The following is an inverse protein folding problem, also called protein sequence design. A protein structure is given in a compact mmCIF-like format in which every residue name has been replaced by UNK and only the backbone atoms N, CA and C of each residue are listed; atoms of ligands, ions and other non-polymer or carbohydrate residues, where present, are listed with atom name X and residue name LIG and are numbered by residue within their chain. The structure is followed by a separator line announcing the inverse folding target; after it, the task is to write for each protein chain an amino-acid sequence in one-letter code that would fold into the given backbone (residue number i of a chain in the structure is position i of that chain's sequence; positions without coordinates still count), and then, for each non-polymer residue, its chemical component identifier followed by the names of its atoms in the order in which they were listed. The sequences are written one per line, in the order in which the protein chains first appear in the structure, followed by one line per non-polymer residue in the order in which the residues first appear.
data_IF_393577007331
#
_entry.id   IF_393577007331
#
_cell.length_a   1.000
_cell.length_b   1.000
_cell.length_c   1.000
_cell.angle_alpha   90.00
_cell.angle_beta   90.00
_cell.angle_gamma   90.00
#
_symmetry.space_group_name_H-M   'P 1'
#
loop_
_entity.id
_entity.type
_entity.pdbx_description
1 polymer ?
#
# COMPACT_ATOMS: atom_id res chain seq x y z
N UNK A 1 -4.88 48.43 -24.13
CA UNK A 1 -4.32 49.03 -24.92
C UNK A 1 -3.53 48.00 -25.83
N UNK A 2 -3.62 47.81 -26.52
CA UNK A 2 -3.59 46.30 -27.87
C UNK A 2 -2.04 46.41 -28.24
N UNK A 3 -1.21 45.15 -28.59
CA UNK A 3 -0.13 45.11 -29.82
C UNK A 3 -0.09 43.76 -29.05
N UNK A 4 0.23 42.57 -30.04
CA UNK A 4 -0.33 42.39 -31.23
C UNK A 4 1.13 42.28 -31.95
N UNK A 5 1.64 41.16 -32.78
CA UNK A 5 2.33 40.08 -33.44
C UNK A 5 3.79 39.96 -33.19
N UNK A 6 4.61 38.83 -34.50
CA UNK A 6 3.87 37.88 -35.31
C UNK A 6 5.49 37.42 -35.90
N UNK A 7 5.16 35.87 -35.91
CA UNK A 7 6.12 34.92 -37.06
C UNK A 7 6.56 33.58 -36.42
N UNK A 8 5.89 32.50 -36.50
CA UNK A 8 5.35 31.90 -37.98
C UNK A 8 6.25 31.96 -39.18
N UNK A 9 7.06 30.54 -39.00
CA UNK A 9 7.47 30.18 -40.36
C UNK A 9 7.55 28.80 -40.38
N UNK A 10 6.46 27.28 -40.77
CA UNK A 10 6.47 26.36 -41.51
C UNK A 10 7.87 25.99 -42.66
N UNK A 11 7.96 25.18 -42.76
CA UNK A 11 8.33 25.01 -44.11
C UNK A 11 8.80 23.64 -44.19
N UNK A 12 8.59 22.25 -44.93
CA UNK A 12 8.64 21.09 -45.27
C UNK A 12 9.63 21.48 -46.65
N UNK A 13 10.06 20.48 -47.14
CA UNK A 13 10.22 19.34 -48.64
C UNK A 13 10.09 17.92 -48.58
N UNK A 14 9.01 17.91 -49.74
CA UNK A 14 8.84 16.92 -50.28
C UNK A 14 9.70 15.95 -51.27
N UNK A 15 9.84 15.25 -51.05
CA UNK A 15 10.11 14.11 -52.06
C UNK A 15 11.06 14.03 -53.27
N UNK A 16 11.45 12.83 -53.96
CA UNK A 16 11.76 12.08 -55.13
C UNK A 16 13.21 11.30 -55.30
N UNK A 17 11.83 9.86 -55.32
CA UNK A 17 12.14 8.49 -56.05
C UNK A 17 14.14 7.87 -56.07
N UNK A 18 14.12 6.38 -56.06
CA UNK A 18 13.29 5.45 -56.53
C UNK A 18 14.38 4.08 -56.15
N UNK A 19 13.50 3.19 -55.42
CA UNK A 19 13.80 1.72 -55.46
C UNK A 19 15.26 0.95 -55.77
N UNK A 20 14.99 -0.71 -55.06
CA UNK A 20 14.45 -1.47 -54.54
C UNK A 20 15.39 -2.40 -53.26
N UNK A 21 14.97 -2.89 -52.49
CA UNK A 21 15.07 -4.61 -52.53
C UNK A 21 14.29 -4.60 -50.70
N UNK A 22 13.58 -5.80 -51.13
CA UNK A 22 12.90 -6.64 -49.90
C UNK A 22 13.84 -7.24 -48.78
N UNK A 23 12.61 -8.32 -48.19
CA UNK A 23 11.71 -8.79 -48.27
C UNK A 23 10.60 -8.46 -46.99
N UNK A 24 9.90 -8.71 -46.78
CA UNK A 24 8.87 -9.61 -46.34
C UNK A 24 8.44 -9.27 -44.49
N UNK A 25 7.29 -8.31 -44.11
CA UNK A 25 6.86 -8.63 -42.87
C UNK A 25 5.13 -8.77 -43.37
N UNK A 26 5.15 -9.70 -43.05
CA UNK A 26 3.27 -10.68 -42.86
C UNK A 26 2.41 -9.42 -42.01
N UNK A 27 1.43 -8.88 -42.84
CA UNK A 27 0.40 -7.88 -43.04
C UNK A 27 -1.10 -8.69 -42.31
N UNK A 28 -1.02 -9.26 -41.46
CA UNK A 28 -2.05 -10.05 -40.97
C UNK A 28 -3.01 -8.85 -40.75
N UNK A 29 -4.38 -8.10 -41.48
CA UNK A 29 -5.32 -7.69 -41.31
C UNK A 29 -5.83 -8.00 -39.89
N UNK A 30 -5.58 -6.97 -38.92
CA UNK A 30 -6.86 -6.50 -38.27
C UNK A 30 -7.93 -6.12 -38.24
N UNK A 31 -8.64 -7.23 -38.75
CA UNK A 31 -10.09 -7.63 -38.48
C UNK A 31 -10.48 -6.75 -36.94
N UNK A 32 -11.67 -5.37 -37.43
CA UNK A 32 -11.37 -4.94 -36.06
C UNK A 32 -12.82 -5.90 -35.39
N UNK A 33 -12.00 -6.03 -34.09
CA UNK A 33 -12.63 -7.10 -33.30
C UNK A 33 -13.49 -6.74 -32.51
N UNK A 34 -15.22 -6.90 -32.34
CA UNK A 34 -16.00 -6.57 -31.68
C UNK A 34 -15.46 -5.81 -30.43
N UNK A 35 -15.47 -4.60 -29.73
CA UNK A 35 -15.69 -4.00 -28.47
C UNK A 35 -15.76 -5.48 -27.39
N UNK A 36 -14.58 -5.87 -26.50
CA UNK A 36 -14.67 -6.20 -25.77
C UNK A 36 -15.06 -6.04 -24.57
N UNK A 37 -16.42 -6.18 -23.99
CA UNK A 37 -16.94 -5.57 -22.63
C UNK A 37 -16.33 -6.25 -21.42
N UNK A 38 -15.18 -6.63 -21.50
CA UNK A 38 -14.24 -7.08 -20.58
C UNK A 38 -13.33 -5.76 -19.88
N UNK A 39 -12.77 -4.86 -21.00
CA UNK A 39 -12.88 -3.40 -20.23
C UNK A 39 -13.69 -2.90 -18.93
N UNK A 40 -14.27 -3.36 -19.08
CA UNK A 40 -15.94 -2.88 -18.47
C UNK A 40 -16.20 -2.90 -17.04
N UNK A 41 -14.86 -3.51 -16.25
CA UNK A 41 -15.45 -4.31 -14.54
C UNK A 41 -13.51 -4.10 -14.37
N UNK A 42 -12.38 -4.04 -14.95
CA UNK A 42 -11.53 -3.82 -14.57
C UNK A 42 -10.84 -2.73 -14.00
N UNK A 43 -10.61 -2.29 -12.82
CA UNK A 43 -10.82 -0.92 -12.44
C UNK A 43 -9.06 -0.80 -12.59
N UNK A 44 -8.45 -0.06 -13.29
CA UNK A 44 -6.76 0.48 -13.56
C UNK A 44 -6.51 0.86 -12.30
N UNK A 45 -5.66 0.39 -11.52
CA UNK A 45 -4.64 0.93 -10.44
C UNK A 45 -4.69 2.60 -10.54
N UNK A 46 -4.98 3.44 -9.92
CA UNK A 46 -4.21 5.06 -10.00
C UNK A 46 -3.14 4.62 -9.01
N UNK A 47 -1.62 4.78 -9.97
CA UNK A 47 -0.63 5.58 -9.01
C UNK A 47 -0.57 6.31 -7.82
N UNK A 48 -0.37 5.93 -6.92
CA UNK A 48 -0.10 7.14 -5.95
C UNK A 48 1.31 6.95 -5.28
N UNK A 49 1.91 7.76 -4.59
CA UNK A 49 3.61 7.98 -3.57
C UNK A 49 3.25 6.99 -2.85
N UNK A 50 2.10 6.51 -2.27
CA UNK A 50 2.79 5.31 -1.24
C UNK A 50 2.74 3.93 -2.22
N UNK A 51 2.80 3.79 -3.22
CA UNK A 51 3.45 2.58 -4.09
C UNK A 51 3.68 3.05 -5.67
N UNK A 52 5.18 3.32 -5.37
CA UNK A 52 5.41 3.46 -6.19
C UNK A 52 6.02 2.56 -7.45
N UNK A 53 5.71 2.99 -8.93
CA UNK A 53 5.81 1.61 -9.50
C UNK A 53 4.83 0.59 -10.04
N UNK A 54 4.89 0.41 -11.29
CA UNK A 54 3.38 -0.32 -11.52
C UNK A 54 3.68 -1.98 -11.53
N UNK A 55 4.50 -2.08 -11.01
CA UNK A 55 4.80 -3.89 -10.88
C UNK A 55 4.15 -5.04 -10.28
N UNK A 56 2.98 -3.84 -9.33
CA UNK A 56 2.43 -4.85 -8.18
C UNK A 56 1.00 -4.79 -8.97
N UNK A 57 0.96 -3.85 -9.87
CA UNK A 57 -0.50 -3.56 -10.84
C UNK A 57 0.05 -5.01 -11.68
N UNK A 58 0.87 -5.28 -12.58
CA UNK A 58 1.41 -6.58 -13.52
C UNK A 58 0.91 -7.77 -12.44
N UNK A 59 1.25 -7.83 -11.36
CA UNK A 59 1.31 -9.25 -10.36
C UNK A 59 -0.23 -9.02 -9.90
N UNK A 60 -1.07 -8.04 -9.65
CA UNK A 60 -2.30 -7.85 -8.99
C UNK A 60 -3.51 -8.42 -10.17
N UNK A 61 -2.88 -7.95 -11.69
CA UNK A 61 -3.66 -8.40 -12.92
C UNK A 61 -3.15 -10.03 -13.01
N UNK A 62 -1.83 -10.88 -13.11
CA UNK A 62 -1.43 -11.85 -12.87
C UNK A 62 -2.52 -12.64 -11.89
N UNK A 63 -2.66 -12.39 -10.95
CA UNK A 63 -3.47 -13.00 -9.88
C UNK A 63 -4.92 -13.39 -10.13
N UNK A 64 -6.00 -11.96 -10.74
CA UNK A 64 -6.96 -11.98 -11.20
C UNK A 64 -7.45 -12.67 -12.41
N UNK A 65 -6.84 -11.93 -13.38
CA UNK A 65 -7.33 -11.94 -14.50
C UNK A 65 -6.47 -12.59 -15.53
N UNK A 66 -5.17 -13.25 -15.08
CA UNK A 66 -4.64 -14.37 -15.88
C UNK A 66 -5.63 -15.50 -16.24
N UNK A 67 -5.43 -15.87 -17.45
CA UNK A 67 -5.76 -16.95 -17.98
C UNK A 67 -5.68 -18.52 -16.97
N UNK A 68 -4.44 -18.43 -16.12
CA UNK A 68 -3.53 -19.22 -15.51
C UNK A 68 -3.03 -18.33 -14.42
N UNK A 69 -4.09 -18.16 -13.30
CA UNK A 69 -3.86 -17.16 -12.26
C UNK A 69 -2.86 -17.92 -11.61
N UNK A 70 -2.34 -16.64 -10.72
CA UNK A 70 -0.85 -17.23 -9.88
C UNK A 70 -2.03 -17.19 -8.56
N UNK A 71 -1.08 -19.06 -7.79
CA UNK A 71 -1.65 -18.97 -6.33
C UNK A 71 -1.34 -17.56 -5.90
N UNK A 72 -2.46 -17.05 -4.96
CA UNK A 72 -1.52 -15.92 -4.16
C UNK A 72 -2.28 -15.83 -2.69
N UNK A 73 -1.42 -16.56 -1.48
CA UNK A 73 -2.23 -16.42 0.09
C UNK A 73 -2.42 -14.91 0.28
N UNK A 74 -3.08 -14.27 0.48
CA UNK A 74 -3.43 -12.85 0.70
C UNK A 74 -3.38 -12.59 2.31
N UNK A 75 -4.18 -13.68 2.75
CA UNK A 75 -4.02 -13.07 4.45
C UNK A 75 -3.02 -13.59 5.10
N UNK A 76 -2.05 -14.60 4.76
CA UNK A 76 -1.05 -14.58 5.24
C UNK A 76 0.03 -14.04 4.68
N UNK A 77 0.10 -13.17 3.79
CA UNK A 77 0.84 -12.57 3.36
C UNK A 77 0.67 -10.90 4.42
N UNK A 78 -0.67 -10.54 4.51
CA UNK A 78 -0.82 -9.84 5.31
C UNK A 78 -0.46 -9.97 7.10
N UNK A 79 -0.98 -11.19 6.93
CA UNK A 79 -0.39 -11.82 8.46
C UNK A 79 0.85 -11.69 8.85
N UNK A 80 1.92 -11.62 8.03
CA UNK A 80 3.13 -11.72 8.40
C UNK A 80 3.55 -10.38 8.11
N UNK A 81 3.13 -9.46 7.56
CA UNK A 81 3.40 -8.17 7.20
C UNK A 81 3.27 -7.58 8.79
N UNK A 82 2.25 -7.59 9.17
CA UNK A 82 1.56 -7.26 10.03
C UNK A 82 1.88 -7.71 11.18
N UNK A 83 2.26 -8.79 11.48
CA UNK A 83 3.15 -9.58 12.51
C UNK A 83 4.40 -8.94 12.56
N UNK A 84 4.84 -9.21 11.75
CA UNK A 84 6.23 -8.25 11.76
C UNK A 84 6.22 -6.99 11.99
N UNK A 85 6.01 -5.99 11.37
CA UNK A 85 5.57 -4.30 12.09
C UNK A 85 5.08 -4.93 13.53
N UNK A 86 4.37 -5.30 13.84
CA UNK A 86 4.32 -5.20 15.54
C UNK A 86 5.00 -5.69 16.59
N UNK A 87 5.71 -6.71 15.76
CA UNK A 87 6.92 -7.23 16.50
C UNK A 87 8.15 -6.29 16.91
N UNK A 88 8.28 -5.09 15.68
CA UNK A 88 9.40 -3.93 15.50
C UNK A 88 8.73 -2.67 16.51
N UNK A 89 7.30 -2.31 16.17
CA UNK A 89 6.63 -1.42 17.12
C UNK A 89 6.79 -1.39 18.49
N UNK A 90 6.71 -3.04 18.77
CA UNK A 90 7.36 -3.24 20.78
C UNK A 90 8.39 -3.28 20.67
N UNK A 91 9.10 -3.80 20.39
CA UNK A 91 10.60 -3.67 20.61
C UNK A 91 11.12 -1.83 20.51
N UNK A 92 10.36 -1.32 19.31
CA UNK A 92 10.70 0.51 19.55
C UNK A 92 9.94 1.26 20.89
N UNK A 93 8.90 0.67 21.15
CA UNK A 93 8.39 1.18 22.11
C UNK A 93 9.12 1.04 23.52
N UNK A 94 9.84 -0.17 23.67
CA UNK A 94 10.94 -0.65 25.00
C UNK A 94 11.76 -0.06 25.09
N UNK A 95 12.92 0.47 23.98
CA UNK A 95 13.63 1.28 23.79
C UNK A 95 13.85 2.81 23.64
N UNK A 96 12.34 3.52 23.55
CA UNK A 96 12.17 4.74 22.88
C UNK A 96 11.59 5.67 23.48
N UNK A 97 11.52 5.88 24.89
CA UNK A 97 10.91 6.55 25.59
C UNK A 97 11.51 7.72 25.56
N UNK A 98 12.32 8.03 24.80
CA UNK A 98 12.67 9.84 24.52
C UNK A 98 11.92 10.10 23.58
N UNK A 99 11.65 9.82 22.39
CA UNK A 99 11.11 10.46 21.47
C UNK A 99 9.36 10.35 21.26
N UNK A 100 8.41 11.55 21.17
CA UNK A 100 6.87 11.69 20.84
C UNK A 100 6.49 10.63 19.79
N UNK A 101 6.99 9.47 19.76
CA UNK A 101 6.32 8.17 18.52
C UNK A 101 5.55 7.47 19.12
N UNK A 102 4.94 7.67 20.60
CA UNK A 102 3.75 7.21 21.29
C UNK A 102 2.37 6.58 20.41
N UNK A 103 2.43 8.24 19.88
CA UNK A 103 1.25 8.26 19.61
C UNK A 103 1.15 7.71 17.78
N UNK A 104 2.16 7.88 16.93
CA UNK A 104 2.36 7.36 15.53
C UNK A 104 2.43 5.62 16.08
N UNK A 105 3.25 5.30 16.97
CA UNK A 105 2.81 3.78 16.76
C UNK A 105 1.47 3.01 17.15
N UNK A 106 0.61 4.08 18.46
CA UNK A 106 -0.69 3.58 18.54
C UNK A 106 -2.13 3.49 16.75
N UNK A 107 -1.86 5.01 16.37
CA UNK A 107 -2.44 4.71 15.19
C UNK A 107 -2.35 4.08 14.24
N UNK A 108 -0.89 3.58 13.95
CA UNK A 108 0.32 2.46 13.06
C UNK A 108 -1.13 0.60 13.14
N UNK A 109 -0.94 0.91 14.87
CA UNK A 109 -1.58 -0.17 15.14
C UNK A 109 -3.04 -0.56 14.63
N UNK A 110 -4.01 0.88 15.11
CA UNK A 110 -5.21 0.93 14.51
C UNK A 110 -5.37 0.03 13.43
N UNK A 111 -4.52 1.16 12.16
CA UNK A 111 -4.67 1.00 10.73
C UNK A 111 -4.36 -0.74 11.00
N UNK A 112 -3.78 -1.39 11.49
CA UNK A 112 -3.34 -2.71 11.52
C UNK A 112 -4.65 -3.59 11.43
N UNK A 113 -5.43 -3.03 12.45
CA UNK A 113 -6.88 -3.63 12.86
C UNK A 113 -7.98 -3.50 11.85
N UNK A 114 -7.81 -2.49 11.83
CA UNK A 114 -8.78 -1.61 10.65
C UNK A 114 -8.67 -2.65 9.53
N UNK A 115 -7.31 -3.09 8.92
CA UNK A 115 -7.05 -3.62 7.50
C UNK A 115 -7.27 -5.11 8.40
N UNK A 116 -7.14 -5.85 9.36
CA UNK A 116 -7.76 -7.07 9.71
C UNK A 116 -9.79 -6.92 10.07
N UNK A 117 -10.31 -6.69 10.10
CA UNK A 117 -11.57 -6.26 10.43
C UNK A 117 -11.87 -5.94 9.28
N UNK A 118 -11.63 -5.80 8.05
CA UNK A 118 -12.18 -4.93 6.74
C UNK A 118 -12.14 -6.89 6.05
N UNK A 119 -10.54 -7.50 6.18
CA UNK A 119 -10.52 -8.73 5.85
C UNK A 119 -11.53 -9.23 6.36
N UNK A 120 -11.79 -9.69 7.53
CA UNK A 120 -12.91 -10.20 8.62
C UNK A 120 -14.08 -10.04 7.93
N UNK A 121 -14.60 -9.15 7.46
CA UNK A 121 -15.71 -8.60 6.59
C UNK A 121 -15.99 -9.24 5.34
N UNK A 122 -15.08 -9.18 4.50
CA UNK A 122 -14.90 -9.65 3.48
C UNK A 122 -14.87 -11.29 3.40
N UNK A 123 -14.58 -12.17 4.46
CA UNK A 123 -14.82 -13.58 4.62
C UNK A 123 -15.73 -14.18 5.11
N UNK A 124 -16.84 -12.68 5.91
CA UNK A 124 -17.80 -12.96 6.04
C UNK A 124 -19.31 -13.12 4.84
N UNK A 125 -19.08 -11.30 4.25
CA UNK A 125 -20.11 -10.96 3.24
C UNK A 125 -20.11 -11.30 2.02
N UNK A 126 -18.59 -12.24 0.96
CA UNK A 126 -18.66 -12.45 0.04
C UNK A 126 -18.82 -13.85 0.05
N UNK A 127 -18.63 -15.26 0.57
CA UNK A 127 -18.59 -16.07 0.22
C UNK A 127 -19.69 -16.47 -0.16
N UNK A 128 -20.97 -16.42 0.00
CA UNK A 128 -22.55 -16.94 -0.43
C UNK A 128 -22.94 -16.43 -1.47
N UNK A 129 -22.26 -14.87 -1.93
CA UNK A 129 -22.52 -14.56 -2.77
C UNK A 129 -21.91 -14.77 -4.14
N UNK A 130 -20.77 -15.11 -3.86
CA UNK A 130 -20.06 -16.02 -4.82
C UNK A 130 -20.16 -16.92 -5.30
N UNK A 131 -20.87 -17.98 -3.77
CA UNK A 131 -21.11 -18.84 -4.49
C UNK A 131 -22.14 -19.55 -5.39
N UNK A 132 -23.05 -18.35 -4.96
CA UNK A 132 -24.73 -18.06 -5.70
C UNK A 132 -24.41 -17.61 -7.60
N UNK A 133 -23.18 -17.00 -7.41
CA UNK A 133 -22.83 -16.54 -9.05
C UNK A 133 -22.80 -17.59 -9.75
N UNK A 134 -21.55 -18.26 -9.34
CA UNK A 134 -20.74 -19.66 -9.65
C UNK A 134 -22.02 -20.63 -9.97
N UNK A 135 -22.48 -20.62 -9.05
CA UNK A 135 -23.81 -21.73 -9.63
C UNK A 135 -24.72 -21.63 -10.32
N UNK A 136 -24.95 -20.40 -10.70
CA UNK A 136 -25.78 -19.90 -12.10
C UNK A 136 -25.37 -19.78 -13.23
N UNK A 137 -23.79 -19.14 -13.25
CA UNK A 137 -22.97 -19.69 -14.48
C UNK A 137 -22.92 -21.15 -14.52
N UNK A 138 -22.93 -22.20 -13.92
CA UNK A 138 -22.98 -23.34 -13.98
C UNK A 138 -23.81 -24.15 -14.53
N UNK A 139 -25.00 -23.34 -13.98
CA UNK A 139 -26.44 -24.22 -14.38
C UNK A 139 -26.65 -23.69 -16.25
N UNK A 140 -26.27 -23.06 -16.45
CA UNK A 140 -26.54 -22.28 -18.11
C UNK A 140 -25.79 -22.43 -18.75
N UNK A 141 -24.36 -22.89 -18.69
CA UNK A 141 -23.52 -24.06 -19.68
C UNK A 141 -22.91 -22.95 -21.20
N UNK A 142 -23.36 -21.96 -20.90
CA UNK A 142 -23.02 -20.92 -22.14
C UNK A 142 -22.25 -19.97 -21.90
N UNK A 143 -21.55 -19.12 -22.60
CA UNK A 143 -20.46 -17.92 -22.70
C UNK A 143 -21.64 -16.63 -22.64
N UNK A 144 -22.73 -16.90 -22.89
CA UNK A 144 -23.71 -15.73 -22.94
C UNK A 144 -24.91 -16.23 -21.86
N UNK A 145 -25.10 -15.07 -20.64
CA UNK A 145 -26.08 -15.50 -19.40
C UNK A 145 -27.13 -14.20 -19.00
N UNK A 146 -28.23 -14.67 -18.53
CA UNK A 146 -28.65 -13.55 -17.67
C UNK A 146 -28.80 -14.06 -16.67
N UNK A 147 -28.74 -13.16 -15.78
CA UNK A 147 -28.60 -13.44 -14.17
C UNK A 147 -29.92 -13.64 -13.21
N UNK A 148 -30.21 -14.09 -12.92
CA UNK A 148 -31.46 -14.24 -12.33
C UNK A 148 -31.76 -13.04 -11.45
N UNK A 149 -33.24 -12.19 -11.42
CA UNK A 149 -33.46 -11.42 -10.56
C UNK A 149 -33.13 -11.07 -9.40
N UNK A 150 -33.18 -12.13 -8.51
CA UNK A 150 -32.90 -12.12 -6.97
C UNK A 150 -31.42 -12.05 -7.01
N UNK A 151 -30.47 -12.71 -8.10
CA UNK A 151 -29.31 -12.55 -7.68
C UNK A 151 -28.64 -10.72 -7.75
N UNK A 152 -29.44 -10.22 -8.86
CA UNK A 152 -29.21 -8.91 -9.56
C UNK A 152 -29.62 -8.48 -8.07
N UNK A 153 -30.74 -8.10 -7.85
CA UNK A 153 -30.96 -7.29 -6.55
C UNK A 153 -30.10 -7.62 -5.46
N UNK A 154 -29.14 -8.65 -5.61
CA UNK A 154 -28.34 -8.96 -4.25
C UNK A 154 -26.92 -8.10 -4.64
N UNK A 155 -26.39 -7.87 -5.93
CA UNK A 155 -25.47 -7.28 -6.49
C UNK A 155 -25.50 -5.99 -6.27
N UNK A 156 -26.44 -5.71 -6.78
CA UNK A 156 -27.16 -4.26 -6.30
C UNK A 156 -26.99 -3.10 -5.68
N UNK A 157 -27.16 -4.41 -4.20
CA UNK A 157 -27.02 -3.60 -2.55
C UNK A 157 -25.07 -4.18 -2.37
N UNK A 158 -24.93 -5.47 -2.77
CA UNK A 158 -23.48 -5.93 -2.09
C UNK A 158 -22.37 -4.74 -3.02
N UNK A 159 -22.33 -4.79 -4.24
CA UNK A 159 -21.12 -4.00 -4.59
C UNK A 159 -21.22 -2.40 -4.36
N UNK A 160 -22.01 -1.01 -4.11
CA UNK A 160 -21.75 -0.28 -3.53
C UNK A 160 -21.43 -0.53 -2.07
N UNK A 161 -21.68 -1.28 -1.57
CA UNK A 161 -21.21 -1.52 0.15
C UNK A 161 -19.88 -2.19 0.42
N UNK A 162 -19.08 -2.89 -0.80
CA UNK A 162 -18.11 -3.20 -0.99
C UNK A 162 -17.31 -1.78 -1.06
N UNK A 163 -17.99 -1.54 -2.01
CA UNK A 163 -16.61 -0.23 -2.52
C UNK A 163 -16.95 1.21 -1.53
N UNK A 164 -17.82 1.37 -0.40
CA UNK A 164 -17.92 2.28 0.86
C UNK A 164 -16.49 1.93 1.69
N UNK A 165 -16.68 0.54 2.27
CA UNK A 165 -16.14 -0.25 3.02
C UNK A 165 -14.50 -0.28 2.65
N UNK A 166 -14.05 -0.33 0.85
CA UNK A 166 -13.07 -0.26 0.82
C UNK A 166 -12.64 1.14 0.42
N UNK A 167 -13.16 2.23 0.49
CA UNK A 167 -13.01 3.71 -0.07
C UNK A 167 -12.77 4.08 1.39
N UNK A 168 -13.02 3.30 2.52
CA UNK A 168 -12.63 4.01 4.27
C UNK A 168 -11.40 3.41 4.26
N UNK A 169 -11.40 1.84 4.20
CA UNK A 169 -10.24 1.36 4.30
C UNK A 169 -8.99 2.18 3.43
N UNK A 170 -8.90 2.51 2.27
CA UNK A 170 -8.37 3.35 1.30
C UNK A 170 -8.00 4.70 2.00
N UNK A 171 -8.33 5.37 2.39
CA UNK A 171 -8.11 6.52 3.81
C UNK A 171 -7.58 6.35 4.69
N UNK A 172 -8.16 5.03 5.53
CA UNK A 172 -6.63 4.76 6.78
C UNK A 172 -5.75 4.50 6.42
N UNK A 173 -5.44 3.80 5.60
CA UNK A 173 -3.67 3.16 4.69
C UNK A 173 -3.60 4.66 4.27
N UNK A 174 -4.31 5.59 3.68
CA UNK A 174 -3.68 7.03 3.19
C UNK A 174 -2.83 7.91 4.50
N UNK A 175 -3.92 7.46 5.36
CA UNK A 175 -3.50 9.03 6.56
C UNK A 175 -2.53 8.23 7.44
N UNK A 176 -2.23 6.47 7.53
CA UNK A 176 -1.58 5.51 8.07
C UNK A 176 0.08 6.23 7.35
N UNK A 177 0.16 5.97 6.22
CA UNK A 177 1.09 6.23 5.26
C UNK A 177 1.51 8.02 5.73
N UNK A 178 1.11 9.22 5.60
CA UNK A 178 1.00 10.11 5.97
C UNK A 178 1.28 10.72 7.48
N UNK A 179 0.96 9.97 8.56
CA UNK A 179 1.06 9.98 9.81
C UNK A 179 2.47 9.21 10.37
N UNK A 180 3.08 8.13 9.72
CA UNK A 180 3.72 7.98 10.19
C UNK A 180 5.00 8.35 9.68
N UNK A 181 4.84 9.01 8.34
CA UNK A 181 5.94 9.55 7.72
C UNK A 181 7.68 9.27 7.40
N UNK A 182 7.23 8.02 7.87
CA UNK A 182 8.58 6.83 7.73
C UNK A 182 9.94 7.65 7.30
N UNK A 183 9.87 8.22 5.96
CA UNK A 183 10.77 8.90 4.70
C UNK A 183 11.54 10.05 5.48
N UNK A 184 10.66 10.79 6.11
CA UNK A 184 10.99 11.72 7.22
C UNK A 184 11.73 11.87 8.38
N UNK A 185 11.56 10.71 9.06
CA UNK A 185 12.01 10.11 10.11
C UNK A 185 13.37 9.34 10.12
N UNK A 186 13.31 8.98 8.68
CA UNK A 186 14.36 8.17 8.37
C UNK A 186 15.75 9.33 8.15
N UNK A 187 15.62 10.47 7.73
CA UNK A 187 16.07 11.42 6.68
C UNK A 187 16.59 12.10 8.69
N UNK A 188 15.77 12.26 9.38
CA UNK A 188 16.15 12.67 10.73
C UNK A 188 17.23 12.01 11.51
N UNK A 189 17.09 11.17 11.76
CA UNK A 189 17.94 10.30 12.38
C UNK A 189 19.19 9.99 11.55
N UNK A 190 19.44 9.89 9.81
CA UNK A 190 20.53 10.05 9.25
C UNK A 190 21.30 11.64 9.49
N UNK A 191 20.64 12.58 9.71
CA UNK A 191 21.34 14.00 9.69
C UNK A 191 22.00 13.71 11.39
N UNK A 192 21.05 13.35 12.09
CA UNK A 192 21.47 12.96 13.57
C UNK A 192 22.68 12.42 13.42
N UNK A 193 23.08 11.10 13.04
CA UNK A 193 23.88 10.18 12.91
C UNK A 193 24.79 10.98 12.21
N UNK A 194 25.21 11.87 11.04
CA UNK A 194 26.17 12.33 10.53
C UNK A 194 26.60 13.49 11.23
N UNK A 195 26.01 14.38 12.13
CA UNK A 195 25.99 15.64 13.23
C UNK A 195 26.51 15.05 14.18
N UNK A 196 26.54 14.18 14.67
CA UNK A 196 27.30 13.13 15.76
C UNK A 196 28.67 12.88 15.46
N UNK A 197 28.45 12.07 13.99
CA UNK A 197 30.12 11.38 13.57
C UNK A 197 30.80 13.15 13.23
N UNK A 198 30.40 14.28 12.62
CA UNK A 198 30.94 15.24 12.74
C UNK A 198 31.75 15.73 13.37
N UNK A 199 31.09 16.04 14.39
CA UNK A 199 30.85 16.37 15.76
C UNK A 199 31.84 15.37 16.68
N UNK A 200 32.62 14.60 16.54
CA UNK A 200 33.12 13.73 16.99
C UNK A 200 34.68 13.88 16.27
N UNK A 201 34.87 13.82 15.10
CA UNK A 201 36.17 14.50 14.27
C UNK A 201 37.43 15.24 15.36
N UNK A 202 36.28 16.78 15.04
CA UNK A 202 37.26 17.18 15.85
C UNK A 202 37.75 17.37 17.13
N UNK A 203 36.50 16.78 18.47
CA UNK A 203 36.58 16.06 19.45
C UNK A 203 38.42 15.42 19.57
N UNK A 204 37.91 14.08 18.43
CA UNK A 204 39.41 12.67 18.64
C UNK A 204 40.37 13.90 18.42
N UNK A 205 40.30 14.53 17.03
CA UNK A 205 41.79 15.10 16.89
C UNK A 205 42.21 16.55 17.67
N UNK A 206 41.34 16.82 18.20
CA UNK A 206 41.88 17.79 19.38
C UNK A 206 42.16 17.53 20.79
N UNK A 207 41.40 16.53 21.26
CA UNK A 207 42.22 15.15 22.19
C UNK A 207 43.18 14.71 21.96
N UNK A 208 43.60 14.41 20.64
CA UNK A 208 45.15 13.37 20.18
C UNK A 208 46.13 14.89 20.75
N UNK A 209 45.81 16.17 19.73
CA UNK A 209 46.43 17.08 19.86
C UNK A 209 46.88 17.56 21.08
N UNK A 210 45.94 17.59 22.24
CA UNK A 210 46.18 18.25 23.33
C UNK A 210 47.06 17.29 24.28
N UNK A 211 46.81 16.01 23.89
CA UNK A 211 47.95 14.82 24.83
C UNK A 211 49.21 14.61 23.91
N UNK A 212 49.52 15.50 22.95
CA UNK A 212 50.54 15.12 21.89
C UNK A 212 51.22 16.56 23.04
N UNK A 213 50.49 17.98 23.15
CA UNK A 213 51.30 18.87 23.52
C UNK A 213 51.79 18.64 24.80
N UNK A 214 52.64 18.71 25.02
CA UNK A 214 53.28 18.09 26.73
C UNK A 214 53.43 19.60 27.41
N UNK A 215 52.61 20.50 27.24
CA UNK A 215 52.65 21.94 27.90
C UNK A 215 51.19 21.80 28.57
N UNK A 216 50.05 20.86 28.49
CA UNK A 216 48.59 20.80 28.52
C UNK A 216 48.69 20.34 30.09
N UNK A 217 48.29 21.34 31.58
CA UNK A 217 48.16 20.80 32.69
C UNK A 217 47.22 19.27 33.10
N UNK A 218 47.41 18.84 34.01
CA UNK A 218 46.91 17.01 33.30
C UNK A 218 45.04 17.29 34.17
N UNK A 219 45.33 18.24 34.86
CA UNK A 219 43.95 18.73 35.67
C UNK A 219 43.19 19.74 34.87
N UNK A 220 43.60 19.77 33.51
CA UNK A 220 42.78 21.16 32.45
C UNK A 220 40.87 20.84 32.34
N UNK A 221 40.32 21.63 32.50
CA UNK A 221 38.97 21.58 32.52
C UNK A 221 38.71 21.15 30.78
N UNK A 222 39.86 20.59 30.00
CA UNK A 222 39.43 20.97 28.75
C UNK A 222 40.03 19.24 28.52
N UNK A 223 40.96 18.62 29.12
CA UNK A 223 40.84 17.30 29.18
C UNK A 223 39.60 16.38 29.43
N UNK A 224 39.62 16.44 31.15
CA UNK A 224 38.03 16.35 31.37
C UNK A 224 36.50 16.71 30.44
N UNK A 225 36.84 17.76 29.66
CA UNK A 225 35.65 17.55 28.88
C UNK A 225 36.01 16.92 27.86
N UNK A 226 36.84 16.79 27.09
CA UNK A 226 36.84 15.72 26.00
C UNK A 226 36.65 14.50 26.66
N UNK A 227 37.45 13.98 27.68
CA UNK A 227 37.34 12.69 28.34
C UNK A 227 35.83 12.00 28.10
N UNK A 228 35.05 13.23 29.09
CA UNK A 228 33.35 12.99 28.71
C UNK A 228 32.46 13.33 27.79
N UNK A 229 33.33 13.91 27.15
CA UNK A 229 32.15 14.61 25.32
C UNK A 229 32.61 13.62 24.06
N UNK A 230 32.93 12.79 24.42
CA UNK A 230 33.77 11.27 23.59
C UNK A 230 33.15 10.29 23.71
N UNK A 231 32.92 9.73 25.59
CA UNK A 231 32.25 8.21 25.23
C UNK A 231 30.56 8.80 25.12
N UNK A 232 30.15 10.17 25.48
CA UNK A 232 28.44 10.37 25.11
C UNK A 232 28.36 10.67 23.93
N UNK A 233 29.57 11.09 22.69
CA UNK A 233 29.06 11.21 21.82
C UNK A 233 29.30 10.00 20.99
N UNK A 234 29.82 9.23 21.19
CA UNK A 234 29.95 7.73 20.95
C UNK A 234 28.70 7.05 20.98
N UNK A 235 28.26 6.94 22.39
CA UNK A 235 26.82 6.80 22.91
C UNK A 235 25.46 7.45 22.23
N UNK A 236 25.70 8.53 21.69
CA UNK A 236 24.41 8.86 20.63
C UNK A 236 24.63 8.40 19.92
N UNK A 237 26.04 8.52 19.30
CA UNK A 237 26.19 7.78 17.90
C UNK A 237 25.32 6.26 17.97
N UNK A 238 26.04 5.74 18.85
CA UNK A 238 25.66 4.19 18.93
C UNK A 238 23.63 3.99 18.57
N UNK A 239 23.60 4.90 19.78
CA UNK A 239 21.76 4.99 19.41
C UNK A 239 21.40 5.92 18.39
N UNK A 240 21.65 6.72 17.57
CA UNK A 240 21.38 6.84 16.66
C UNK A 240 21.31 6.19 15.49
N UNK A 241 22.73 5.21 15.07
CA UNK A 241 22.68 4.23 14.57
C UNK A 241 21.84 3.21 14.78
N UNK A 242 21.44 2.55 15.81
CA UNK A 242 20.29 2.05 16.58
C UNK A 242 19.10 1.87 16.07
N UNK A 243 19.05 3.01 16.20
CA UNK A 243 17.17 3.82 15.83
C UNK A 243 17.30 3.53 14.33
N UNK A 244 17.97 4.42 13.85
CA UNK A 244 17.92 4.56 12.26
C UNK A 244 17.97 3.27 11.82
N UNK A 245 18.19 2.10 11.77
CA UNK A 245 18.59 0.49 11.50
C UNK A 245 17.26 0.26 11.93
N UNK A 246 16.36 0.81 13.10
CA UNK A 246 15.21 0.36 13.33
C UNK A 246 14.07 0.82 12.72
N UNK A 247 14.56 2.20 12.46
CA UNK A 247 13.05 2.84 11.73
C UNK A 247 13.30 2.57 10.06
N UNK A 248 14.67 2.46 9.47
CA UNK A 248 14.55 1.78 8.17
C UNK A 248 13.71 0.38 7.98
N UNK A 249 14.09 -0.53 8.84
CA UNK A 249 12.93 -1.84 8.82
C UNK A 249 11.93 -1.68 9.45
N UNK A 250 11.36 -0.37 9.83
CA UNK A 250 9.55 -0.37 10.11
C UNK A 250 9.12 0.17 9.02
N UNK A 251 9.64 1.22 8.00
CA UNK A 251 9.46 1.45 6.94
C UNK A 251 9.39 1.37 5.66
N UNK A 252 10.30 -0.08 5.47
CA UNK A 252 10.04 -1.16 4.85
C UNK A 252 9.17 -2.23 4.90
N UNK A 253 8.46 -2.41 6.27
CA UNK A 253 7.83 -3.54 6.65
C UNK A 253 6.16 -2.89 6.63
N UNK A 254 6.27 -1.56 7.01
CA UNK A 254 4.87 -0.27 6.26
C UNK A 254 4.39 -0.31 4.62
N UNK A 255 5.64 -0.12 4.20
CA UNK A 255 5.63 0.09 2.92
C UNK A 255 5.40 -1.31 2.22
N UNK A 256 5.46 -2.85 2.77
CA UNK A 256 5.06 -4.29 2.38
C UNK A 256 3.78 -4.02 2.94
N UNK A 257 3.46 -3.74 4.07
CA UNK A 257 1.84 -3.40 4.46
C UNK A 257 0.65 -3.02 3.46
N UNK A 258 1.55 -1.62 3.42
CA UNK A 258 0.51 -0.69 2.20
C UNK A 258 0.56 -1.55 1.46
N UNK A 259 1.62 -1.99 0.33
CA UNK A 259 1.79 -2.70 -1.23
C UNK A 259 0.15 -3.75 -1.05
N UNK A 260 0.25 -5.10 0.08
CA UNK A 260 -0.69 -6.01 0.16
C UNK A 260 -2.07 -5.73 0.43
N UNK A 261 -2.28 -4.10 1.63
CA UNK A 261 -3.68 -3.68 1.58
C UNK A 261 -4.33 -3.17 0.28
N UNK A 262 -3.44 -2.29 -0.59
CA UNK A 262 -3.47 -1.92 -1.94
C UNK A 262 -4.28 -3.06 -2.65
N UNK A 263 -3.43 -4.19 -2.70
CA UNK A 263 -3.20 -5.35 -3.71
C UNK A 263 -5.32 -5.60 -3.16
N UNK A 264 -5.35 -5.80 -2.11
CA UNK A 264 -6.87 -5.98 -1.42
C UNK A 264 -7.83 -4.92 -1.86
N UNK A 265 -7.46 -3.84 -1.53
CA UNK A 265 -8.06 -2.31 -2.07
C UNK A 265 -8.86 -2.24 -3.27
N UNK A 266 -7.49 -2.91 -4.54
CA UNK A 266 -7.94 -2.89 -6.07
C UNK A 266 -8.54 -4.36 -6.39
N UNK A 267 -9.04 -5.14 -5.82
CA UNK A 267 -8.81 -6.43 -5.71
C UNK A 267 -10.57 -6.30 -5.39
N UNK A 268 -10.91 -5.77 -4.69
CA UNK A 268 -12.08 -5.78 -4.06
C UNK A 268 -12.90 -4.65 -5.04
N UNK A 269 -12.18 -3.82 -5.48
CA UNK A 269 -13.24 -2.88 -6.23
C UNK A 269 -13.28 -3.48 -7.95
N UNK A 270 -12.38 -4.60 -8.27
CA UNK A 270 -12.85 -5.07 -9.37
C UNK A 270 -14.00 -6.19 -9.12
N UNK A 271 -14.24 -6.52 -7.84
CA UNK A 271 -15.49 -7.62 -7.55
C UNK A 271 -16.55 -6.33 -7.35
N UNK A 272 -16.20 -5.61 -6.68
CA UNK A 272 -17.19 -4.20 -6.64
C UNK A 272 -17.89 -3.77 -7.92
N UNK A 273 -17.19 -3.69 -9.04
CA UNK A 273 -17.24 -3.57 -10.19
C UNK A 273 -17.90 -4.73 -11.04
N UNK A 274 -18.15 -5.95 -10.34
CA UNK A 274 -18.22 -7.10 -11.70
C UNK A 274 -19.72 -7.20 -10.93
N UNK A 275 -20.10 -6.41 -9.61
CA UNK A 275 -21.28 -7.07 -8.96
C UNK A 275 -21.96 -6.10 -9.67
N UNK A 276 -21.74 -4.75 -9.90
CA UNK A 276 -22.40 -3.47 -10.31
C UNK A 276 -22.57 -3.97 -12.03
N UNK A 277 -21.57 -4.27 -12.20
CA UNK A 277 -22.56 -4.97 -14.36
C UNK A 277 -23.33 -5.87 -13.89
N UNK A 278 -23.27 -7.24 -12.75
CA UNK A 278 -24.29 -8.17 -12.92
C UNK A 278 -25.90 -7.27 -12.55
N UNK A 279 -25.89 -5.99 -11.62
CA UNK A 279 -26.88 -5.71 -11.14
C UNK A 279 -27.52 -4.65 -12.15
N UNK A 280 -26.86 -4.07 -13.17
CA UNK A 280 -26.93 -3.60 -14.18
C UNK A 280 -27.50 -4.35 -15.79
N UNK A 281 -27.37 -5.56 -15.77
CA UNK A 281 -27.62 -6.26 -16.78
C UNK A 281 -29.35 -6.73 -16.34
N UNK A 282 -30.10 -5.30 -17.28
CA UNK A 282 -31.19 -5.21 -17.04
C UNK A 282 -32.10 -6.46 -17.60
N UNK A 283 -31.94 -7.55 -17.43
CA UNK A 283 -32.29 -9.21 -18.27
C UNK A 283 -31.94 -9.50 -19.77
N UNK A 284 -30.38 -8.22 -20.09
CA UNK A 284 -29.72 -8.86 -21.03
C UNK A 284 -28.66 -9.21 -20.84
N UNK A 285 -28.68 -10.39 -21.91
CA UNK A 285 -27.33 -11.67 -21.48
C UNK A 285 -25.66 -10.50 -21.76
N UNK A 286 -24.92 -11.14 -20.37
CA UNK A 286 -23.61 -10.36 -20.16
C UNK A 286 -22.65 -11.58 -21.14
N UNK A 287 -22.13 -11.19 -21.89
CA UNK A 287 -21.10 -12.00 -22.41
C UNK A 287 -19.52 -12.56 -21.82
N UNK A 288 -19.32 -13.56 -22.39
CA UNK A 288 -17.73 -13.93 -21.65
C UNK A 288 -17.89 -14.27 -19.62
N UNK A 289 -18.85 -14.90 -19.53
CA UNK A 289 -18.84 -15.61 -18.25
C UNK A 289 -17.81 -16.21 -17.84
N UNK A 290 -17.33 -16.78 -18.73
CA UNK A 290 -16.16 -17.61 -18.15
C UNK A 290 -15.07 -17.19 -17.76
N UNK A 291 -14.67 -15.79 -18.17
CA UNK A 291 -13.36 -14.85 -17.91
C UNK A 291 -14.38 -14.18 -16.42
N UNK A 292 -15.41 -13.93 -15.78
CA UNK A 292 -16.14 -13.58 -14.74
C UNK A 292 -15.98 -14.78 -13.96
N UNK A 293 -15.95 -16.05 -14.15
CA UNK A 293 -16.55 -16.91 -13.54
C UNK A 293 -14.72 -17.34 -12.81
N UNK A 294 -13.61 -17.25 -14.16
CA UNK A 294 -12.19 -17.47 -13.54
C UNK A 294 -11.44 -16.37 -12.58
N UNK A 295 -12.28 -15.27 -12.69
CA UNK A 295 -11.76 -14.08 -11.86
C UNK A 295 -12.32 -14.43 -10.52
N UNK A 296 -13.94 -14.70 -10.17
CA UNK A 296 -14.55 -15.12 -8.92
C UNK A 296 -13.71 -16.51 -8.28
N UNK A 297 -13.44 -17.30 -9.10
CA UNK A 297 -12.24 -18.21 -8.33
C UNK A 297 -11.36 -18.31 -7.86
N UNK A 298 -10.66 -17.02 -8.63
CA UNK A 298 -9.19 -16.47 -8.69
C UNK A 298 -9.76 -15.87 -6.90
N UNK A 299 -10.16 -14.67 -6.89
CA UNK A 299 -10.19 -13.85 -5.96
C UNK A 299 -10.76 -14.93 -4.69
N UNK A 300 -11.82 -15.74 -4.58
CA UNK A 300 -11.98 -16.33 -4.04
C UNK A 300 -10.56 -16.99 -3.02
N UNK A 301 -10.07 -17.90 -4.20
CA UNK A 301 -8.68 -18.84 -3.79
C UNK A 301 -7.38 -17.55 -3.06
N UNK A 302 -7.37 -16.46 -3.48
CA UNK A 302 -6.30 -15.85 -3.08
C UNK A 302 -6.86 -14.49 -1.73
N UNK A 303 -8.10 -14.13 -2.40
CA UNK A 303 -8.20 -13.25 -0.94
C UNK A 303 -9.90 -13.62 0.11
N UNK A 304 -10.02 -14.91 0.47
CA UNK A 304 -10.97 -15.55 0.75
C UNK A 304 -10.97 -16.62 1.63
N UNK A 305 -9.49 -16.10 2.31
CA UNK A 305 -9.13 -17.39 3.07
C UNK A 305 -8.18 -17.50 4.61
N UNK A 306 -7.83 -18.03 4.98
CA UNK A 306 -6.61 -18.09 6.29
C UNK A 306 -7.20 -16.77 7.36
N UNK A 307 -8.67 -17.05 7.86
CA UNK A 307 -9.08 -16.65 9.09
C UNK A 307 -8.50 -16.89 10.56
N UNK A 308 -7.48 -17.93 10.36
CA UNK A 308 -6.88 -18.57 11.70
C UNK A 308 -5.82 -17.94 11.78
N UNK A 309 -5.18 -17.54 10.58
CA UNK A 309 -3.53 -16.20 10.70
C UNK A 309 -4.02 -15.39 11.26
N UNK A 310 -5.02 -14.54 10.66
CA UNK A 310 -5.75 -13.36 10.71
C UNK A 310 -6.61 -13.31 12.31
N UNK A 311 -7.23 -13.87 12.58
CA UNK A 311 -7.25 -14.29 14.33
C UNK A 311 -6.05 -14.50 15.09
N UNK A 312 -5.08 -14.93 14.99
CA UNK A 312 -4.43 -14.94 15.93
C UNK A 312 -3.13 -13.48 16.00
N UNK A 313 -3.04 -12.56 14.53
CA UNK A 313 -2.78 -11.45 14.53
C UNK A 313 -3.92 -10.72 15.74
N UNK A 314 -4.92 -10.77 15.44
CA UNK A 314 -5.90 -9.86 16.19
C UNK A 314 -5.79 -9.77 17.28
N UNK A 315 -6.07 -11.59 17.77
CA UNK A 315 -5.64 -11.34 19.42
C UNK A 315 -3.84 -11.27 20.33
N UNK A 316 -3.41 -11.63 19.01
CA UNK A 316 -2.00 -10.74 19.80
C UNK A 316 -1.82 -9.09 19.51
N UNK A 317 -2.52 -8.57 18.99
CA UNK A 317 -2.44 -7.16 18.56
C UNK A 317 -3.72 -6.57 20.36
N UNK A 318 -4.92 -7.12 20.48
CA UNK A 318 -5.66 -7.07 21.72
C UNK A 318 -4.99 -7.88 22.92
N UNK A 319 -3.94 -8.06 23.35
CA UNK A 319 -2.53 -8.59 24.14
C UNK A 319 -1.75 -7.76 24.16
N UNK A 320 -1.71 -6.65 23.54
CA UNK A 320 -1.07 -5.36 23.67
C UNK A 320 -1.05 -4.65 24.75
N UNK A 321 -0.22 -4.15 25.78
CA UNK A 321 -0.37 -3.14 27.06
C UNK A 321 -1.28 -1.71 26.59
N UNK A 322 -1.06 -1.00 25.07
CA UNK A 322 -1.88 -0.39 25.09
C UNK A 322 -2.87 -0.36 24.42
N UNK A 323 -3.40 -1.51 24.33
CA UNK A 323 -4.81 -1.75 23.68
C UNK A 323 -5.70 -1.43 24.98
N UNK A 324 -6.04 -1.55 26.21
CA UNK A 324 -7.04 -1.30 26.80
C UNK A 324 -7.08 0.33 26.54
N UNK A 325 -6.43 1.13 26.48
CA UNK A 325 -7.07 3.10 26.60
C UNK A 325 -8.52 3.19 25.81
N UNK A 326 -9.03 4.12 25.98
CA UNK A 326 -10.23 3.89 26.06
C UNK A 326 -10.44 4.16 24.37
N UNK A 327 -9.55 5.16 24.21
CA UNK A 327 -9.54 5.19 22.33
C UNK A 327 -9.01 4.18 21.86
N UNK A 328 -9.12 2.99 22.22
CA UNK A 328 -9.12 1.90 21.23
C UNK A 328 -9.58 1.24 21.17
N UNK A 329 -10.90 1.41 21.67
CA UNK A 329 -12.66 1.02 21.53
C UNK A 329 -13.24 1.45 20.95
N UNK A 330 -13.09 2.77 20.52
CA UNK A 330 -13.24 4.42 19.92
C UNK A 330 -13.47 3.98 18.58
N UNK A 331 -12.21 3.40 17.71
CA UNK A 331 -11.62 3.62 16.35
C UNK A 331 -12.78 2.67 15.61
N UNK A 332 -13.84 1.95 15.98
CA UNK A 332 -14.72 1.32 15.03
C UNK A 332 -15.40 2.44 14.15
N UNK A 333 -15.25 3.26 13.23
CA UNK A 333 -15.56 3.63 12.69
C UNK A 333 -16.20 4.94 12.23
N UNK A 334 -15.92 5.27 13.39
CA UNK A 334 -16.93 6.36 14.20
C UNK A 334 -16.46 7.69 14.24
N UNK A 335 -15.11 7.81 14.20
CA UNK A 335 -14.35 9.51 14.63
C UNK A 335 -13.83 9.84 13.27
N UNK A 336 -14.50 9.50 11.97
CA UNK A 336 -14.32 9.85 10.53
C UNK A 336 -14.79 10.97 10.17
N UNK A 337 -16.36 11.23 10.71
CA UNK A 337 -17.02 12.78 10.44
C UNK A 337 -16.96 13.67 10.84
N UNK A 338 -16.13 13.71 11.91
CA UNK A 338 -15.85 14.91 12.81
C UNK A 338 -14.19 15.65 12.92
N UNK A 339 -14.44 16.23 11.94
CA UNK A 339 -13.69 17.49 11.78
C UNK A 339 -12.40 16.95 10.58
N UNK A 340 -12.50 17.44 9.33
CA UNK A 340 -11.84 18.54 8.34
C UNK A 340 -12.67 18.78 7.48
N UNK A 341 -12.69 19.69 6.92
CA UNK A 341 -13.31 20.30 5.69
C UNK A 341 -13.05 19.81 4.91
N UNK A 342 -13.35 19.54 3.81
CA UNK A 342 -12.87 19.40 1.89
C UNK A 342 -11.94 20.53 1.81
N UNK A 343 -11.03 19.84 1.61
CA UNK A 343 -9.65 20.85 0.37
C UNK A 343 -9.39 19.05 -0.04
N UNK A 344 -10.00 19.02 -1.54
CA UNK A 344 -9.80 18.73 -2.65
C UNK A 344 -8.18 19.60 -2.99
N UNK A 345 -7.62 18.28 -3.40
CA UNK A 345 -6.85 18.63 -4.83
C UNK A 345 -6.09 17.20 -4.94
N UNK A 346 -6.51 16.23 -5.84
CA UNK A 346 -5.53 15.45 -6.11
C UNK A 346 -4.83 14.22 -5.74
#
# INVERSE_FOLDING_TARGET
MALNNIKSRDSLPQNIQSAPDSPVVDSHSKAASVPSHWADFYQLPVANDIIAGTKWIDHLWKILHCRDPVSYPAARRLAYASGDLSKDLNWYDFNSRLIELPHVLTKTLYAIYDILEYQGYLQSACPELINDILQEIKDNNSDSMTFSLSLQRRCKVAGPQLEDKTCMLQKVVVRQHKDLNARNLLRFFDYLLWSTVISLIPLCVGGVFLTWTQSVDRDSAIITFVAYALPLGCLVAMMAQSACLCMRRMARRVDRLNVETFRLIWAVRDMAALLTLIAEAECSPLWDVLHGKRFLEAFRASFLGGREELSNIRSRLQELPNWADKNFSAHHWNDYDIASPDNDVL
#
